data_IF_215612389851
#
_entry.id   IF_215612389851
#
_cell.length_a   1.000
_cell.length_b   1.000
_cell.length_c   1.000
_cell.angle_alpha   90.00
_cell.angle_beta   90.00
_cell.angle_gamma   90.00
#
_symmetry.space_group_name_H-M   'P 1'
#
loop_
_entity.id
_entity.type
_entity.pdbx_description
1 polymer ?
#
# COMPACT_ATOMS: atom_id res chain seq x y z
N UNK A 1 10.55 3.54 -10.56
CA UNK A 1 10.93 3.52 -8.80
C UNK A 1 9.81 4.87 -8.28
N UNK A 2 9.64 4.79 -7.28
CA UNK A 2 8.76 5.83 -6.70
C UNK A 2 9.41 6.00 -5.14
N UNK A 3 9.82 7.75 -5.22
CA UNK A 3 10.63 8.46 -4.36
C UNK A 3 9.29 9.38 -3.44
N UNK A 4 9.44 9.03 -2.06
CA UNK A 4 8.14 9.97 -1.50
C UNK A 4 8.72 10.79 -0.11
N UNK A 5 8.62 11.63 0.18
CA UNK A 5 8.88 12.53 1.61
C UNK A 5 7.98 12.34 2.84
N UNK A 6 8.30 11.41 2.94
CA UNK A 6 7.86 10.94 4.63
C UNK A 6 7.43 11.88 5.68
N UNK A 7 8.36 12.93 5.76
CA UNK A 7 8.27 14.40 6.44
C UNK A 7 7.16 14.79 6.07
N UNK A 8 6.82 15.20 4.40
CA UNK A 8 5.48 15.87 3.77
C UNK A 8 4.39 15.34 3.63
N UNK A 9 3.94 13.80 4.14
CA UNK A 9 3.17 13.14 2.93
C UNK A 9 2.51 13.01 4.07
N UNK A 10 1.28 12.16 4.45
CA UNK A 10 0.50 11.32 5.18
C UNK A 10 0.62 10.03 4.57
N UNK A 11 0.84 8.97 6.07
CA UNK A 11 1.02 7.45 5.65
C UNK A 11 0.10 6.92 4.32
N UNK A 12 -1.47 7.51 4.16
CA UNK A 12 -2.60 7.17 3.71
C UNK A 12 -2.62 7.89 2.44
N UNK A 13 -1.36 8.70 2.02
CA UNK A 13 -1.52 9.33 0.50
C UNK A 13 -0.20 8.17 0.19
N UNK A 14 0.59 8.19 0.89
CA UNK A 14 1.65 7.34 0.14
C UNK A 14 1.07 6.19 -0.20
N UNK A 15 0.38 5.49 1.08
CA UNK A 15 -0.28 4.05 0.74
C UNK A 15 -1.41 4.20 -0.78
N UNK A 16 -2.01 4.95 -1.29
CA UNK A 16 -2.27 5.11 -2.21
C UNK A 16 -1.45 5.26 -3.56
N UNK A 17 -0.56 6.48 -3.47
CA UNK A 17 0.32 6.25 -4.90
C UNK A 17 1.38 5.23 -4.90
N UNK A 18 1.41 4.09 -3.83
CA UNK A 18 2.10 3.26 -3.40
C UNK A 18 1.25 2.20 -4.52
N UNK A 19 -0.08 2.27 -4.28
CA UNK A 19 -1.33 1.27 -5.07
C UNK A 19 -0.71 1.71 -6.59
N UNK A 20 -1.03 2.75 -6.58
CA UNK A 20 -1.22 3.06 -8.15
C UNK A 20 0.05 2.76 -8.65
N UNK A 21 1.61 2.86 -8.45
CA UNK A 21 2.70 2.69 -8.44
C UNK A 21 2.81 0.93 -8.93
N UNK A 22 2.26 0.48 -8.19
CA UNK A 22 2.57 -1.26 -8.18
C UNK A 22 1.22 -1.27 -9.26
N UNK A 23 -0.25 -1.39 -9.32
CA UNK A 23 -0.88 -1.60 -10.31
C UNK A 23 -0.44 -1.01 -11.79
N UNK A 24 0.31 0.33 -12.13
CA UNK A 24 0.76 0.82 -13.39
C UNK A 24 2.02 -0.34 -14.05
N UNK A 25 2.43 -0.70 -12.81
CA UNK A 25 4.12 -1.51 -13.37
C UNK A 25 3.80 -2.92 -13.43
N UNK A 26 2.70 -3.75 -12.67
CA UNK A 26 2.50 -4.91 -12.47
C UNK A 26 3.66 -5.57 -11.86
N UNK A 27 3.91 -5.16 -10.61
CA UNK A 27 4.96 -5.05 -9.35
C UNK A 27 4.15 -6.30 -8.86
N UNK A 28 5.12 -7.49 -8.73
CA UNK A 28 4.00 -8.46 -8.07
C UNK A 28 4.68 -8.51 -6.75
N UNK A 29 5.98 -8.14 -6.45
CA UNK A 29 6.75 -8.15 -5.13
C UNK A 29 7.14 -6.67 -4.72
N UNK A 30 7.25 -5.95 -4.29
CA UNK A 30 7.97 -4.63 -3.91
C UNK A 30 8.81 -4.44 -2.84
N UNK A 31 9.96 -3.88 -2.99
CA UNK A 31 11.36 -3.64 -1.84
C UNK A 31 10.64 -2.28 -1.10
N UNK A 32 11.05 -1.94 0.15
CA UNK A 32 10.88 -0.91 0.93
C UNK A 32 11.89 -0.65 1.56
N UNK A 33 12.64 0.74 1.22
CA UNK A 33 13.74 0.99 2.00
C UNK A 33 13.72 2.41 2.58
N UNK A 34 14.19 2.77 3.30
CA UNK A 34 13.90 4.50 4.23
C UNK A 34 15.38 4.60 5.33
N UNK A 35 15.21 5.76 5.16
CA UNK A 35 16.58 6.02 6.76
C UNK A 35 16.77 5.45 7.58
N UNK A 36 17.91 5.07 7.80
CA UNK A 36 18.02 4.51 9.71
C UNK A 36 17.13 5.26 10.50
N UNK A 37 16.99 4.43 11.20
CA UNK A 37 16.64 5.09 12.69
C UNK A 37 16.95 6.20 13.52
N UNK A 38 18.04 5.72 13.32
CA UNK A 38 19.28 7.22 14.16
C UNK A 38 19.64 8.18 13.50
N UNK A 39 19.19 8.36 11.75
CA UNK A 39 19.12 9.88 11.77
C UNK A 39 17.90 10.20 11.47
N UNK A 40 16.69 9.55 11.36
CA UNK A 40 15.53 9.92 11.08
C UNK A 40 13.90 8.85 12.20
N UNK A 41 14.60 9.85 13.11
CA UNK A 41 13.33 9.07 14.48
C UNK A 41 12.06 9.01 13.58
N UNK A 42 11.37 8.41 13.76
CA UNK A 42 10.07 7.42 13.67
C UNK A 42 10.00 6.66 12.11
N UNK A 43 11.27 6.73 11.22
CA UNK A 43 11.51 6.11 10.08
C UNK A 43 10.68 4.99 9.70
N UNK A 44 11.20 3.91 10.87
CA UNK A 44 10.32 2.77 11.03
C UNK A 44 9.02 2.62 11.34
N UNK A 45 8.73 3.10 12.08
CA UNK A 45 7.31 3.29 12.33
C UNK A 45 6.27 3.68 11.31
N UNK A 46 6.49 5.34 10.87
CA UNK A 46 6.20 5.64 9.20
C UNK A 46 5.78 4.70 8.13
N UNK A 47 7.22 3.97 8.28
CA UNK A 47 7.49 2.88 7.08
C UNK A 47 6.18 1.35 7.37
N UNK A 48 5.89 1.16 8.53
CA UNK A 48 5.14 0.52 8.89
C UNK A 48 3.78 0.99 8.92
N UNK A 49 3.27 2.20 9.22
CA UNK A 49 2.01 2.86 8.77
C UNK A 49 1.83 2.52 7.36
N UNK A 50 2.33 3.47 6.32
CA UNK A 50 2.27 3.41 4.97
C UNK A 50 2.15 1.57 4.65
N UNK A 51 2.73 0.78 4.41
CA UNK A 51 3.20 -0.53 4.02
C UNK A 51 0.69 -1.49 4.88
N UNK A 52 1.28 -1.35 6.08
CA UNK A 52 -0.20 -1.79 6.84
C UNK A 52 -1.72 -0.98 5.87
N UNK A 53 -1.99 -0.14 5.71
CA UNK A 53 -2.62 0.56 4.88
C UNK A 53 -2.86 0.52 3.69
N UNK A 54 -1.52 -0.25 2.26
CA UNK A 54 -1.05 -0.03 1.45
C UNK A 54 -2.23 -1.88 1.26
N UNK A 55 -1.51 -2.66 2.46
CA UNK A 55 -1.79 -4.33 2.42
C UNK A 55 -3.35 -4.14 2.81
N UNK A 56 -4.02 -3.47 3.60
CA UNK A 56 -5.22 -3.22 4.11
C UNK A 56 -6.31 -3.18 2.48
N UNK A 57 -5.50 -1.87 1.62
CA UNK A 57 -6.35 -1.53 0.42
C UNK A 57 -6.10 -2.32 -0.26
N UNK A 58 -5.26 -3.52 -0.57
CA UNK A 58 -4.89 -4.47 -1.66
C UNK A 58 -6.08 -5.57 -1.72
N UNK A 59 -6.22 -5.91 -0.16
CA UNK A 59 -6.90 -6.63 0.63
C UNK A 59 -8.86 -6.64 0.29
N UNK A 60 -9.36 -5.41 0.69
CA UNK A 60 -10.45 -4.56 0.25
C UNK A 60 -10.30 -5.04 -1.68
N UNK A 61 -9.79 -4.17 -2.29
CA UNK A 61 -10.32 -4.72 -3.57
C UNK A 61 -9.87 -6.18 -4.46
N UNK A 62 -9.58 -7.24 -3.42
CA UNK A 62 -9.65 -8.56 -3.77
C UNK A 62 -10.99 -9.06 -3.18
N UNK A 63 -11.32 -8.57 -2.03
CA UNK A 63 -12.51 -8.78 -1.25
C UNK A 63 -13.97 -8.42 -1.96
N UNK A 64 -13.85 -7.17 -2.88
CA UNK A 64 -14.77 -6.38 -3.66
C UNK A 64 -15.16 -6.88 -5.05
N UNK A 65 -13.92 -7.79 -5.86
CA UNK A 65 -13.78 -8.53 -6.83
C UNK A 65 -14.16 -10.11 -6.59
N UNK A 66 -14.21 -10.65 -5.51
CA UNK A 66 -15.16 -11.97 -5.00
C UNK A 66 -16.50 -11.67 -4.67
N UNK A 67 -16.96 -10.91 -4.04
CA UNK A 67 -18.20 -10.37 -3.79
C UNK A 67 -19.10 -10.19 -5.83
N UNK A 68 -18.30 -9.68 -6.42
CA UNK A 68 -18.45 -9.54 -7.71
C UNK A 68 -18.97 -10.31 -8.36
N UNK A 69 -18.33 -11.69 -8.28
CA UNK A 69 -18.07 -12.84 -9.07
C UNK A 69 -19.21 -14.10 -8.24
N UNK A 70 -19.89 -13.68 -6.93
CA UNK A 70 -21.20 -14.19 -6.75
C UNK A 70 -22.65 -14.16 -7.21
N UNK A 71 -22.49 -14.80 -8.88
CA UNK A 71 -24.20 -14.68 -9.08
C UNK A 71 -24.75 -15.93 -7.77
N UNK A 72 -26.11 -15.17 -7.62
CA UNK A 72 -26.85 -16.63 -6.85
C UNK A 72 -27.80 -16.98 -8.05
N UNK A 73 -26.77 -18.43 -8.34
CA UNK A 73 -27.44 -19.65 -8.29
C UNK A 73 -28.98 -20.03 -7.71
N UNK A 74 -29.88 -19.36 -8.17
CA UNK A 74 -30.78 -19.92 -7.88
C UNK A 74 -32.19 -20.18 -9.11
N UNK A 75 -33.06 -21.27 -9.27
CA UNK A 75 -33.32 -21.80 -7.65
C UNK A 75 -33.15 -24.00 -8.05
#
# INVERSE_FOLDING_TARGET
MLLVDGGALAPEEIAAMAGEFVMANEIATMNVAGPRESSHNGAAAYSRQVVTRLAAKSRSSTADKVSLNASPETP
#
